data_IF_114216951781
#
_entry.id   IF_114216951781
#
_cell.length_a   1.000
_cell.length_b   1.000
_cell.length_c   1.000
_cell.angle_alpha   90.00
_cell.angle_beta   90.00
_cell.angle_gamma   90.00
#
_symmetry.space_group_name_H-M   'P 1'
#
loop_
_entity.id
_entity.type
_entity.pdbx_description
1 polymer ?
#
# COMPACT_ATOMS: atom_id res chain seq x y z
N UNK A 1 -26.60 -34.06 42.40
CA UNK A 1 -27.27 -32.91 42.73
C UNK A 1 -25.88 -32.10 41.80
N UNK A 2 -26.23 -31.59 40.42
CA UNK A 2 -25.11 -30.65 39.57
C UNK A 2 -25.74 -30.47 38.53
N UNK A 3 -26.33 -29.51 38.12
CA UNK A 3 -26.44 -29.24 36.39
C UNK A 3 -24.85 -28.88 36.20
N UNK A 4 -24.94 -29.24 34.78
CA UNK A 4 -23.23 -28.93 34.04
C UNK A 4 -23.20 -27.24 33.74
N UNK A 5 -21.98 -27.01 33.82
CA UNK A 5 -21.65 -26.44 33.07
C UNK A 5 -21.77 -26.28 31.77
N UNK A 6 -22.89 -24.92 31.22
CA UNK A 6 -22.57 -24.93 29.70
C UNK A 6 -21.50 -23.98 29.05
N UNK A 7 -20.80 -24.41 28.18
CA UNK A 7 -19.67 -23.89 28.02
C UNK A 7 -19.80 -22.61 27.30
N UNK A 8 -19.65 -21.66 27.87
CA UNK A 8 -19.74 -20.35 27.67
C UNK A 8 -19.03 -19.75 26.17
N UNK A 9 -20.25 -20.00 25.04
CA UNK A 9 -19.69 -20.13 23.80
C UNK A 9 -20.03 -18.49 23.75
N UNK A 10 -18.54 -18.16 23.73
CA UNK A 10 -18.28 -16.18 23.44
C UNK A 10 -19.29 -16.15 22.40
N UNK A 11 -19.96 -14.99 22.48
CA UNK A 11 -21.08 -14.46 21.20
C UNK A 11 -20.32 -13.80 20.31
N UNK A 12 -20.51 -14.31 18.67
CA UNK A 12 -20.46 -13.53 17.74
C UNK A 12 -20.30 -12.23 17.73
N UNK A 13 -20.59 -11.57 18.73
CA UNK A 13 -20.64 -9.99 19.06
C UNK A 13 -19.28 -9.43 19.75
N UNK A 14 -18.90 -10.95 20.00
CA UNK A 14 -17.83 -10.49 21.44
C UNK A 14 -16.64 -10.75 20.52
N UNK A 15 -16.54 -11.85 19.31
CA UNK A 15 -15.15 -11.81 18.13
C UNK A 15 -15.26 -10.28 17.97
N UNK A 16 -16.12 -9.49 17.55
CA UNK A 16 -16.22 -8.38 16.47
C UNK A 16 -15.41 -7.15 17.25
N UNK A 17 -15.75 -7.39 18.51
CA UNK A 17 -15.02 -6.29 19.08
C UNK A 17 -13.18 -6.16 19.05
N UNK A 18 -12.41 -7.46 19.30
CA UNK A 18 -11.02 -7.65 19.33
C UNK A 18 -10.56 -7.23 17.56
N UNK A 19 -11.75 -7.20 16.61
CA UNK A 19 -10.93 -6.32 15.10
C UNK A 19 -10.95 -4.95 14.86
N UNK A 20 -9.94 -4.69 15.91
CA UNK A 20 -9.00 -3.13 15.68
C UNK A 20 -8.48 -3.13 14.03
N UNK A 21 -9.79 -2.84 13.12
CA UNK A 21 -9.46 -2.42 12.01
C UNK A 21 -8.40 -1.13 11.91
N UNK A 22 -7.57 -1.33 11.92
CA UNK A 22 -6.17 0.04 11.37
C UNK A 22 -6.25 0.94 10.32
N UNK A 23 -7.62 0.06 9.43
CA UNK A 23 -7.70 0.26 8.14
C UNK A 23 -7.55 1.44 7.12
N UNK A 24 -7.22 2.22 7.61
CA UNK A 24 -6.75 3.63 6.78
C UNK A 24 -5.42 4.01 7.04
N UNK A 25 -4.13 3.76 7.99
CA UNK A 25 -3.24 4.08 7.89
C UNK A 25 -1.98 3.64 6.48
N UNK A 26 -1.67 4.44 6.00
CA UNK A 26 -1.33 3.75 4.86
C UNK A 26 0.36 3.70 5.74
N UNK A 27 0.88 2.48 5.75
CA UNK A 27 2.60 2.48 6.44
C UNK A 27 3.62 3.43 5.90
N UNK A 28 4.29 4.12 6.53
CA UNK A 28 5.34 5.22 6.07
C UNK A 28 5.94 4.44 4.96
N UNK A 29 6.51 3.37 5.04
CA UNK A 29 7.42 2.59 4.05
C UNK A 29 6.56 2.71 2.93
N UNK A 30 5.39 2.39 2.44
CA UNK A 30 4.61 2.80 1.38
C UNK A 30 4.81 4.16 0.52
N UNK A 31 5.01 5.22 1.57
CA UNK A 31 4.51 6.30 1.21
C UNK A 31 6.15 7.16 0.72
N UNK A 32 7.46 6.23 1.65
CA UNK A 32 8.45 6.36 1.00
C UNK A 32 8.85 5.98 -0.17
N UNK A 33 8.37 4.78 -0.69
CA UNK A 33 8.72 4.22 -1.77
C UNK A 33 7.99 4.70 -2.79
N UNK A 34 6.67 5.56 -2.23
CA UNK A 34 6.07 6.24 -3.53
C UNK A 34 6.33 7.41 -3.94
N UNK A 35 7.30 7.87 -2.78
CA UNK A 35 8.01 9.44 -2.91
C UNK A 35 9.48 9.34 -3.89
N UNK A 36 9.80 8.07 -3.52
CA UNK A 36 11.11 7.56 -4.43
C UNK A 36 11.12 7.42 -5.28
N UNK A 37 9.72 6.24 -5.90
CA UNK A 37 9.24 5.96 -7.09
C UNK A 37 9.40 7.69 -8.42
N UNK A 38 8.69 8.42 -7.70
CA UNK A 38 8.31 10.05 -8.54
C UNK A 38 9.37 10.76 -8.63
N UNK A 39 10.28 10.73 -7.45
CA UNK A 39 12.00 11.86 -7.46
C UNK A 39 12.26 10.47 -9.34
N UNK A 40 12.38 9.00 -8.65
CA UNK A 40 13.16 8.79 -10.27
C UNK A 40 12.66 8.95 -11.13
N UNK A 41 10.98 8.80 -11.34
CA UNK A 41 10.30 8.77 -12.70
C UNK A 41 11.06 10.22 -12.93
N UNK A 42 10.58 11.42 -12.26
CA UNK A 42 11.27 12.75 -12.98
C UNK A 42 13.03 12.47 -13.24
N UNK A 43 13.52 12.12 -13.25
CA UNK A 43 15.33 11.77 -13.03
C UNK A 43 15.44 11.38 -14.36
N UNK A 44 14.81 10.14 -14.51
CA UNK A 44 14.21 9.32 -15.54
C UNK A 44 14.23 10.07 -16.54
N UNK A 45 12.59 10.62 -16.57
CA UNK A 45 12.18 11.47 -17.99
C UNK A 45 13.40 12.46 -17.92
N UNK A 46 13.62 13.06 -17.43
CA UNK A 46 15.20 14.04 -17.56
C UNK A 46 16.19 13.63 -18.52
N UNK A 47 17.29 12.86 -17.80
CA UNK A 47 18.05 12.27 -18.10
C UNK A 47 18.01 11.57 -19.13
N UNK A 48 16.80 10.84 -19.69
CA UNK A 48 16.78 9.68 -20.72
C UNK A 48 15.86 10.03 -21.23
N UNK A 49 14.47 10.14 -21.09
CA UNK A 49 13.62 9.97 -22.15
C UNK A 49 13.08 11.29 -22.95
N UNK A 50 13.43 12.46 -22.91
CA UNK A 50 13.37 13.81 -23.15
C UNK A 50 15.06 13.95 -24.48
N UNK A 51 15.91 13.32 -23.87
CA UNK A 51 16.99 13.19 -25.01
C UNK A 51 16.57 12.47 -26.40
N UNK A 52 16.28 10.99 -25.50
CA UNK A 52 15.75 9.84 -26.38
C UNK A 52 14.35 10.84 -27.64
N UNK A 53 13.40 10.95 -26.67
CA UNK A 53 12.62 11.50 -28.00
C UNK A 53 13.31 12.69 -28.93
N UNK A 54 13.77 13.76 -28.35
CA UNK A 54 14.28 14.42 -29.17
C UNK A 54 15.16 14.08 -30.87
N UNK A 55 16.24 12.70 -30.37
CA UNK A 55 16.36 12.33 -31.43
C UNK A 55 15.40 11.48 -32.17
N UNK A 56 14.63 11.25 -32.08
CA UNK A 56 13.21 10.10 -32.69
C UNK A 56 12.63 11.62 -33.46
N UNK A 57 12.65 12.51 -32.94
CA UNK A 57 11.81 13.56 -33.54
C UNK A 57 12.34 14.58 -34.49
N UNK A 58 13.61 15.18 -34.25
CA UNK A 58 14.79 15.80 -35.04
C UNK A 58 15.62 15.31 -35.77
N UNK A 59 15.72 14.10 -35.59
CA UNK A 59 16.66 13.17 -36.50
C UNK A 59 16.54 11.82 -36.27
N UNK A 60 15.71 11.40 -36.96
CA UNK A 60 15.07 9.59 -37.37
C UNK A 60 16.07 8.97 -38.33
N UNK A 61 16.47 8.33 -38.13
CA UNK A 61 18.01 7.71 -38.59
C UNK A 61 17.26 7.26 -40.08
#
# INVERSE_FOLDING_TARGET
MSPAGEPEYASAEQEHQFHHYRGNEIPWYVRAIWVGFWIYTVYYIIANFFPAMQIELISPP
#
